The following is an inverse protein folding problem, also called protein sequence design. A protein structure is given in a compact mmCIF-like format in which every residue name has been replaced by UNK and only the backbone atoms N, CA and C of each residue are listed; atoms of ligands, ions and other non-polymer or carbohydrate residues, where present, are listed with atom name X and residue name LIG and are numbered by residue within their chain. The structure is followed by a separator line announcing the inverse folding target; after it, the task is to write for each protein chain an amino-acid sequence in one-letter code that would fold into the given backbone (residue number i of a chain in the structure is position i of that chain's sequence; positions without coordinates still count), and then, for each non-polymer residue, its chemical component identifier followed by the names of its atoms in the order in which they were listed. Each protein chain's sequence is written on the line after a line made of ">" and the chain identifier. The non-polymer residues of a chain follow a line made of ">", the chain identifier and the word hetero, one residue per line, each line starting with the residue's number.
data_IF_900835649372
#
_entry.id   IF_900835649372
#
_cell.length_a   1.000
_cell.length_b   1.000
_cell.length_c   1.000
_cell.angle_alpha   90.00
_cell.angle_beta   90.00
_cell.angle_gamma   90.00
#
_symmetry.space_group_name_H-M   'P 1'
#
loop_
_entity.id
_entity.type
_entity.pdbx_description
1 polymer ?
#
# COMPACT_ATOMS: atom_id res chain seq x y z
N UNK A 1 10.28 9.44 0.28
CA UNK A 1 8.98 10.12 0.16
C UNK A 1 7.97 9.07 -0.32
N UNK A 2 7.56 7.73 -0.02
CA UNK A 2 6.89 7.05 -0.76
C UNK A 2 5.65 5.88 0.11
N UNK A 3 6.73 5.78 1.55
CA UNK A 3 5.59 5.14 2.41
C UNK A 3 4.79 6.13 2.96
N UNK A 4 4.59 7.40 2.87
CA UNK A 4 3.84 8.40 3.69
C UNK A 4 2.75 8.62 2.64
N UNK A 5 2.91 8.68 1.54
CA UNK A 5 1.39 8.19 0.44
C UNK A 5 0.86 7.79 1.13
N UNK A 6 0.89 6.29 1.11
CA UNK A 6 0.50 5.23 1.33
C UNK A 6 -0.87 5.67 2.86
N UNK A 7 -0.70 6.55 3.58
CA UNK A 7 -1.64 7.02 4.83
C UNK A 7 -2.09 8.02 4.06
N UNK A 8 -0.96 9.25 3.73
CA UNK A 8 -2.27 10.51 3.36
C UNK A 8 -2.32 10.59 2.27
N UNK A 9 -3.29 9.75 0.71
CA UNK A 9 -3.49 10.22 -0.02
C UNK A 9 -5.00 10.08 -0.20
N UNK A 10 -5.81 10.53 -1.10
CA UNK A 10 -7.08 10.12 -1.74
C UNK A 10 -7.06 8.52 -1.56
N UNK A 11 -6.21 7.85 -2.15
CA UNK A 11 -6.79 6.49 -2.19
C UNK A 11 -6.58 5.71 -0.90
N UNK A 12 -6.11 6.29 0.25
CA UNK A 12 -6.19 6.05 1.70
C UNK A 12 -7.49 6.51 2.37
N UNK A 13 -8.19 7.17 2.13
CA UNK A 13 -9.52 7.67 2.06
C UNK A 13 -10.35 7.07 1.59
N UNK A 14 -10.45 6.90 0.79
CA UNK A 14 -11.29 6.00 -0.06
C UNK A 14 -11.11 4.34 0.18
N UNK A 15 -10.10 3.85 0.90
CA UNK A 15 -10.02 2.40 1.39
C UNK A 15 -10.81 2.58 2.86
N UNK A 16 -10.86 3.18 3.37
CA UNK A 16 -10.98 3.80 4.83
C UNK A 16 -12.54 3.62 4.53
N UNK A 17 -13.48 4.66 3.67
CA UNK A 17 -14.52 5.20 3.50
C UNK A 17 -15.70 3.93 2.79
N UNK A 18 -14.77 3.19 2.16
CA UNK A 18 -15.23 2.01 1.59
C UNK A 18 -15.04 0.82 2.15
N UNK A 19 -14.97 0.61 3.27
CA UNK A 19 -14.37 -0.54 4.23
C UNK A 19 -13.85 -1.36 3.93
N UNK A 20 -12.46 -1.37 3.33
CA UNK A 20 -11.70 -1.89 2.77
C UNK A 20 -10.35 -2.15 3.70
N UNK A 21 -10.05 -0.72 4.47
CA UNK A 21 -8.95 -0.63 5.53
C UNK A 21 -9.59 -0.05 6.96
N UNK A 22 -8.95 -0.39 8.03
CA UNK A 22 -9.15 0.70 8.84
C UNK A 22 -7.43 1.90 8.64
N UNK A 23 -7.69 3.04 9.49
CA UNK A 23 -6.38 3.84 9.82
C UNK A 23 -5.26 3.49 10.21
N UNK A 24 -5.65 2.12 11.19
CA UNK A 24 -4.74 1.71 12.13
C UNK A 24 -3.74 0.27 10.88
N UNK A 25 -4.83 -0.10 10.43
CA UNK A 25 -4.15 -0.92 9.58
C UNK A 25 -3.09 -0.40 8.37
N UNK A 26 -3.48 0.78 7.57
CA UNK A 26 -2.89 1.61 6.97
C UNK A 26 -1.71 2.43 7.85
N UNK A 27 -1.57 2.77 8.68
CA UNK A 27 -0.14 3.13 9.53
C UNK A 27 0.62 1.95 9.79
N UNK A 28 0.24 0.27 9.25
CA UNK A 28 1.26 -0.32 9.91
C UNK A 28 1.96 -0.86 8.47
N UNK A 29 1.69 0.06 7.56
CA UNK A 29 2.60 -0.42 6.25
C UNK A 29 3.10 0.04 5.75
N UNK A 30 3.63 1.32 6.02
CA UNK A 30 5.46 2.17 6.25
C UNK A 30 6.05 1.17 6.72
N UNK A 31 5.69 0.70 7.98
CA UNK A 31 6.80 0.14 8.56
C UNK A 31 7.62 -1.49 7.94
N UNK A 32 5.85 -2.45 7.41
CA UNK A 32 6.37 -3.18 6.41
C UNK A 32 7.05 -3.42 5.52
N UNK A 33 6.63 -1.93 4.51
CA UNK A 33 7.87 -1.46 3.34
C UNK A 33 9.00 -1.57 3.84
N UNK A 34 9.43 -0.86 5.11
CA UNK A 34 10.90 -0.25 5.52
C UNK A 34 11.35 -1.74 5.44
N UNK A 35 11.17 -2.82 6.46
CA UNK A 35 11.12 -3.80 6.34
C UNK A 35 11.77 -4.74 5.57
N UNK A 36 11.07 -4.94 4.60
CA UNK A 36 10.58 -5.75 3.34
C UNK A 36 12.15 -5.16 2.81
N UNK A 37 12.08 -3.64 2.37
CA UNK A 37 12.85 -2.95 1.44
C UNK A 37 14.63 -3.28 2.08
N UNK A 38 14.68 -3.49 3.05
CA UNK A 38 15.86 -3.46 4.01
C UNK A 38 16.31 -5.07 3.73
N UNK A 39 15.73 -6.09 3.17
CA UNK A 39 16.09 -7.25 3.05
C UNK A 39 17.24 -7.36 1.70
N UNK A 40 18.07 -7.95 2.01
CA UNK A 40 19.21 -8.22 1.10
C UNK A 40 18.34 -8.61 -0.73
N UNK A 41 17.80 -9.46 -0.35
CA UNK A 41 17.28 -10.23 -1.47
C UNK A 41 16.18 -9.52 -2.15
N UNK A 42 15.32 -8.77 -1.14
CA UNK A 42 14.12 -7.96 -1.45
C UNK A 42 14.07 -6.91 -2.63
N UNK A 43 13.42 -7.48 -3.44
CA UNK A 43 12.83 -6.79 -4.70
C UNK A 43 11.61 -6.23 -5.05
N UNK A 44 11.21 -5.23 -5.52
CA UNK A 44 9.97 -4.94 -5.48
C UNK A 44 9.94 -4.01 -7.14
N UNK A 45 8.82 -5.13 -7.89
CA UNK A 45 8.11 -4.48 -9.33
C UNK A 45 6.85 -3.41 -9.26
N UNK A 46 6.97 -2.38 -9.96
CA UNK A 46 5.62 -1.99 -10.50
C UNK A 46 5.31 -1.89 -11.73
N UNK A 47 4.85 -3.32 -12.04
CA UNK A 47 4.47 -3.62 -13.77
C UNK A 47 3.27 -2.57 -13.70
N UNK A 48 3.23 -2.25 -15.26
CA UNK A 48 2.79 -1.36 -16.07
C UNK A 48 1.13 -2.37 -16.59
N UNK A 49 0.08 -2.95 -15.44
CA UNK A 49 -0.52 -3.78 -15.89
C UNK A 49 -1.69 -3.35 -15.89
N UNK A 50 -3.00 -4.62 -16.31
CA UNK A 50 -4.36 -4.40 -16.16
C UNK A 50 -5.15 -4.95 -15.14
N UNK A 51 -5.99 -5.45 -14.42
CA UNK A 51 -6.41 -6.07 -13.81
C UNK A 51 -7.72 -6.00 -14.95
N UNK A 52 -8.35 -7.33 -15.15
CA UNK A 52 -9.78 -7.41 -15.45
C UNK A 52 -11.02 -7.92 -14.35
N UNK A 53 -11.10 -6.95 -13.51
CA UNK A 53 -12.45 -7.63 -12.85
C UNK A 53 -13.32 -8.00 -13.65
N UNK A 54 -14.13 -9.12 -13.05
CA UNK A 54 -15.57 -10.14 -13.97
C UNK A 54 -16.12 -10.04 -13.00
N UNK A 55 -17.40 -10.23 -13.30
CA UNK A 55 -18.50 -10.51 -12.06
C UNK A 55 -18.85 -12.14 -12.68
#
# INVERSE_FOLDING_TARGET
>A
MRAERVTDSRTAEQAVDGGHATPEELGEIPEAWRERASHPDGWLVLLHGEVLCRV
#
